data_IF_259082311424
#
_entry.id   IF_259082311424
#
_cell.length_a   1.000
_cell.length_b   1.000
_cell.length_c   1.000
_cell.angle_alpha   90.00
_cell.angle_beta   90.00
_cell.angle_gamma   90.00
#
_symmetry.space_group_name_H-M   'P 1'
#
loop_
_entity.id
_entity.type
_entity.pdbx_description
1 polymer ?
#
# COMPACT_ATOMS: atom_id res chain seq x y z
N UNK A 1 8.05 9.28 28.07
CA UNK A 1 7.53 8.01 26.77
C UNK A 1 8.14 6.62 27.18
N UNK A 2 7.20 5.82 26.62
CA UNK A 2 8.00 4.24 26.70
C UNK A 2 8.57 3.88 25.62
N UNK A 3 9.74 3.29 25.45
CA UNK A 3 10.30 3.23 24.74
C UNK A 3 9.69 2.54 23.36
N UNK A 4 9.98 3.04 22.56
CA UNK A 4 10.01 2.44 20.86
C UNK A 4 10.28 1.09 20.75
N UNK A 5 9.39 0.02 19.97
CA UNK A 5 10.04 -1.09 19.86
C UNK A 5 10.40 -1.05 18.40
N UNK A 6 10.95 -2.56 17.99
CA UNK A 6 11.34 -2.89 16.49
C UNK A 6 10.13 -3.65 15.96
N UNK A 7 8.78 -3.38 15.31
CA UNK A 7 8.07 -4.32 14.97
C UNK A 7 8.16 -5.46 14.35
N UNK A 8 8.93 -5.47 13.26
CA UNK A 8 9.74 -6.01 12.04
C UNK A 8 10.59 -5.84 11.36
N UNK A 9 10.85 -5.49 9.50
CA UNK A 9 12.05 -5.54 9.02
C UNK A 9 11.50 -4.21 8.53
N UNK A 10 11.03 -3.86 8.48
CA UNK A 10 10.25 -2.01 7.70
C UNK A 10 10.65 -1.40 8.58
N UNK A 11 10.73 0.25 8.12
CA UNK A 11 11.53 0.98 8.91
C UNK A 11 10.52 1.75 9.80
N UNK A 12 9.49 1.65 10.39
CA UNK A 12 9.10 1.95 11.33
C UNK A 12 9.00 1.46 12.32
N UNK A 13 9.63 2.38 13.59
CA UNK A 13 9.43 2.13 15.15
C UNK A 13 8.29 2.91 15.67
N UNK A 14 7.83 2.29 16.40
CA UNK A 14 6.31 2.90 17.64
C UNK A 14 6.57 1.95 18.98
N UNK A 15 5.58 2.91 19.66
CA UNK A 15 5.70 2.70 21.16
C UNK A 15 4.45 1.25 21.02
N UNK A 16 4.52 0.20 21.58
CA UNK A 16 3.82 -0.87 21.57
C UNK A 16 2.54 -0.63 22.47
N UNK A 17 2.22 0.43 22.88
CA UNK A 17 1.32 1.14 23.92
C UNK A 17 -0.41 2.13 23.09
N UNK A 18 -1.56 2.16 23.53
CA UNK A 18 -2.32 3.28 22.76
C UNK A 18 -3.37 3.44 23.96
N UNK A 19 -3.76 4.55 23.91
CA UNK A 19 -5.35 4.77 24.50
C UNK A 19 -6.09 3.66 24.89
N UNK A 20 -6.86 2.77 24.24
CA UNK A 20 -7.13 1.45 24.25
C UNK A 20 -5.58 0.42 23.47
N UNK A 21 -5.92 -0.66 24.46
CA UNK A 21 -4.45 -1.48 24.71
C UNK A 21 -5.32 -2.94 24.28
N UNK A 22 -5.25 -3.94 23.41
CA UNK A 22 -5.64 -4.91 23.31
C UNK A 22 -4.99 -6.34 22.91
N UNK A 23 -4.52 -7.24 24.10
CA UNK A 23 -4.02 -8.64 23.93
C UNK A 23 -4.80 -9.90 23.96
N UNK A 24 -4.72 -10.64 23.40
CA UNK A 24 -5.64 -12.49 23.73
C UNK A 24 -7.15 -12.23 23.56
N UNK A 25 -7.54 -11.07 22.45
CA UNK A 25 -8.85 -10.95 22.68
C UNK A 25 -9.66 -11.59 20.88
N UNK A 26 -10.86 -12.24 21.36
CA UNK A 26 -11.65 -12.64 19.91
C UNK A 26 -12.61 -11.38 20.13
N UNK A 27 -13.58 -11.60 18.36
CA UNK A 27 -14.80 -10.83 18.59
C UNK A 27 -14.79 -9.67 19.46
N UNK A 28 -13.89 -8.68 19.67
CA UNK A 28 -13.76 -7.02 19.94
C UNK A 28 -14.14 -6.28 19.42
N UNK A 29 -15.50 -5.54 19.85
CA UNK A 29 -16.13 -4.74 19.04
C UNK A 29 -15.66 -2.88 20.27
N UNK A 30 -15.00 -2.15 18.40
CA UNK A 30 -15.16 -0.37 18.95
C UNK A 30 -15.54 0.32 18.09
N UNK A 31 -16.45 0.61 18.62
CA UNK A 31 -17.82 1.35 17.47
C UNK A 31 -18.26 2.79 17.97
N UNK A 32 -18.47 3.54 17.32
CA UNK A 32 -18.85 5.23 17.73
C UNK A 32 -18.25 5.69 18.69
N UNK A 33 -17.02 5.61 18.68
CA UNK A 33 -15.72 6.27 19.55
C UNK A 33 -15.39 7.41 19.34
N UNK A 34 -14.99 8.34 19.83
CA UNK A 34 -14.20 9.31 19.65
C UNK A 34 -12.94 9.71 20.49
N UNK A 35 -11.44 9.49 19.40
CA UNK A 35 -10.34 9.10 19.89
C UNK A 35 -9.57 10.87 19.79
N UNK A 36 -9.54 11.26 20.60
CA UNK A 36 -9.72 13.23 20.48
C UNK A 36 -8.13 13.80 21.42
N UNK A 37 -7.26 14.18 20.99
CA UNK A 37 -6.27 14.96 21.92
C UNK A 37 -5.57 13.80 22.72
N UNK A 38 -4.36 12.96 22.28
CA UNK A 38 -3.94 11.92 22.71
C UNK A 38 -2.46 11.67 21.98
N UNK A 39 -1.52 11.94 23.19
CA UNK A 39 -0.17 12.69 23.11
C UNK A 39 0.66 10.57 21.95
N UNK A 40 -0.46 9.52 22.07
CA UNK A 40 0.19 8.58 21.48
C UNK A 40 -0.78 7.89 20.15
N UNK A 41 -0.55 6.39 20.10
CA UNK A 41 -1.44 6.04 19.20
C UNK A 41 -2.81 5.94 19.71
N UNK A 42 -3.67 5.64 18.82
CA UNK A 42 -4.75 5.56 19.82
C UNK A 42 -5.37 4.15 19.77
N UNK A 43 -5.28 3.45 19.16
CA UNK A 43 -5.87 1.75 19.48
C UNK A 43 -4.48 0.68 18.94
N UNK A 44 -4.24 0.14 19.99
CA UNK A 44 -2.96 -0.93 20.15
C UNK A 44 -3.88 -1.87 19.74
N UNK A 45 -3.69 -3.57 18.89
CA UNK A 45 -3.73 -4.77 19.12
C UNK A 45 -2.53 -5.44 18.51
N UNK A 46 -2.33 -5.92 20.11
CA UNK A 46 -1.08 -6.22 20.23
C UNK A 46 -1.26 -8.35 20.37
N UNK A 47 -0.19 -8.75 19.63
CA UNK A 47 -0.20 -10.25 19.81
C UNK A 47 -1.51 -10.93 19.39
N UNK A 48 -2.16 -11.97 19.60
CA UNK A 48 -2.98 -12.84 19.38
C UNK A 48 -4.46 -11.98 19.48
N UNK A 49 -4.81 -11.64 18.45
CA UNK A 49 -6.07 -10.79 17.85
C UNK A 49 -7.02 -11.55 16.79
N UNK A 50 -8.69 -11.72 17.30
CA UNK A 50 -9.09 -12.08 16.03
C UNK A 50 -10.92 -11.55 16.01
N UNK A 51 -11.12 -11.98 14.85
CA UNK A 51 -12.29 -11.53 14.35
C UNK A 51 -12.95 -9.94 14.92
N UNK A 52 -11.91 -9.11 15.32
CA UNK A 52 -11.94 -7.77 15.76
C UNK A 52 -12.92 -6.85 15.08
N UNK A 53 -13.28 -5.93 15.41
CA UNK A 53 -14.05 -4.72 14.49
C UNK A 53 -13.99 -3.10 15.33
N UNK A 54 -13.55 -2.66 14.38
CA UNK A 54 -12.87 -1.54 14.38
C UNK A 54 -13.70 -0.31 13.68
N UNK A 55 -15.16 -0.05 13.72
CA UNK A 55 -15.58 0.92 12.86
C UNK A 55 -16.50 2.06 13.97
N UNK A 56 -16.64 2.81 12.60
CA UNK A 56 -17.54 3.96 12.59
C UNK A 56 -16.89 4.99 13.69
N UNK A 57 -15.52 5.07 14.18
CA UNK A 57 -14.98 5.58 14.74
C UNK A 57 -14.38 6.95 14.20
N UNK A 58 -14.24 8.23 14.91
CA UNK A 58 -13.37 9.52 14.58
C UNK A 58 -12.02 9.06 15.62
N UNK A 59 -11.23 9.75 14.97
CA UNK A 59 -10.00 9.86 15.31
C UNK A 59 -8.95 11.44 14.67
N UNK A 60 -8.57 12.02 15.81
CA UNK A 60 -8.56 13.14 15.88
C UNK A 60 -7.69 13.91 16.26
N UNK A 61 -6.24 15.14 16.37
CA UNK A 61 -5.63 15.42 17.08
C UNK A 61 -4.89 14.42 18.14
N UNK A 62 -4.20 13.25 17.04
CA UNK A 62 -3.41 11.95 17.83
C UNK A 62 -1.57 12.32 17.58
N UNK A 63 -1.33 12.11 18.81
CA UNK A 63 0.29 12.28 18.88
C UNK A 63 1.28 11.39 17.61
N UNK A 64 0.54 9.89 17.40
CA UNK A 64 0.93 9.12 16.80
C UNK A 64 -0.32 8.54 16.02
N UNK A 65 -0.14 7.39 15.83
CA UNK A 65 -0.42 6.26 14.57
C UNK A 65 -2.21 6.17 15.19
N UNK A 66 -3.21 6.09 14.30
CA UNK A 66 -4.90 6.08 15.27
C UNK A 66 -4.66 4.64 15.39
N UNK A 67 -4.66 3.67 14.67
CA UNK A 67 -4.94 2.14 14.96
C UNK A 67 -3.65 1.05 14.14
N UNK A 68 -2.60 0.79 15.07
CA UNK A 68 -2.04 0.22 15.13
C UNK A 68 -2.60 -1.88 15.81
N UNK A 69 -1.72 -2.71 14.25
CA UNK A 69 -1.94 -3.61 14.08
C UNK A 69 -0.40 -4.86 14.77
N UNK A 70 0.09 -5.24 15.81
CA UNK A 70 1.48 -5.78 15.78
C UNK A 70 1.78 -7.05 16.73
N UNK A 71 1.88 -8.29 16.22
CA UNK A 71 2.15 -9.50 16.29
C UNK A 71 3.33 -9.45 16.94
N UNK A 72 3.49 -10.95 17.67
CA UNK A 72 4.37 -11.74 18.02
C UNK A 72 5.10 -12.69 16.92
N UNK A 73 5.98 -13.11 16.64
CA UNK A 73 6.93 -14.22 16.21
C UNK A 73 7.82 -14.88 16.78
N UNK A 74 8.06 -16.05 16.74
CA UNK A 74 9.12 -16.57 17.45
C UNK A 74 10.61 -17.15 16.56
N UNK A 75 11.65 -17.85 16.92
CA UNK A 75 12.35 -18.28 16.00
C UNK A 75 13.85 -17.80 16.54
N UNK A 76 13.68 -16.36 17.13
CA UNK A 76 15.18 -16.22 17.77
C UNK A 76 15.23 -15.98 19.28
N UNK A 77 16.25 -15.69 20.28
CA UNK A 77 16.18 -15.85 21.38
C UNK A 77 15.53 -14.54 22.15
N UNK A 78 15.22 -13.49 21.29
CA UNK A 78 14.31 -12.04 21.59
C UNK A 78 12.69 -12.48 21.70
N UNK A 79 12.12 -12.17 22.83
CA UNK A 79 10.93 -12.38 23.04
C UNK A 79 10.06 -11.83 21.92
N UNK A 80 9.15 -12.42 20.99
CA UNK A 80 7.54 -12.06 19.96
C UNK A 80 8.53 -11.42 18.45
N UNK A 81 10.04 -11.60 18.64
CA UNK A 81 10.97 -11.85 17.85
C UNK A 81 11.09 -12.72 17.09
N UNK A 82 11.42 -12.89 15.51
CA UNK A 82 12.13 -13.90 14.56
C UNK A 82 11.15 -14.50 13.43
N UNK A 83 11.83 -15.21 12.64
CA UNK A 83 11.05 -15.38 11.56
C UNK A 83 9.73 -16.25 11.51
N UNK A 84 9.46 -17.13 12.43
CA UNK A 84 8.43 -18.31 12.68
C UNK A 84 7.22 -17.55 13.37
N UNK A 85 6.26 -17.27 11.70
CA UNK A 85 4.69 -16.74 12.85
C UNK A 85 3.79 -18.17 12.43
N UNK A 86 4.26 -19.22 12.77
CA UNK A 86 3.28 -20.67 12.75
C UNK A 86 2.36 -20.38 14.02
N UNK A 87 2.81 -20.03 15.50
CA UNK A 87 2.25 -20.31 16.72
C UNK A 87 0.66 -19.38 16.33
N UNK A 88 0.48 -18.38 15.42
CA UNK A 88 -0.51 -17.52 15.13
C UNK A 88 -1.21 -16.08 16.56
N UNK A 89 0.06 -15.96 16.83
CA UNK A 89 0.71 -15.18 18.21
C UNK A 89 0.50 -13.83 17.23
N UNK A 90 -0.54 -13.27 15.98
CA UNK A 90 -0.52 -12.39 15.62
C UNK A 90 -2.08 -11.99 15.42
N UNK A 91 -2.17 -10.50 15.12
CA UNK A 91 -3.63 -10.32 15.06
C UNK A 91 -4.09 -10.55 13.41
N UNK A 92 -5.47 -10.97 13.46
CA UNK A 92 -5.71 -12.10 12.29
C UNK A 92 -7.36 -11.48 11.81
N UNK A 93 -7.93 -11.00 10.71
CA UNK A 93 -9.43 -10.93 10.33
C UNK A 93 -9.33 -10.14 11.13
N UNK A 94 -9.31 -9.14 11.21
CA UNK A 94 -9.73 -7.48 12.28
C UNK A 94 -10.72 -6.83 11.19
N UNK A 95 -11.37 -6.15 11.53
CA UNK A 95 -12.30 -5.04 10.34
C UNK A 95 -11.74 -3.95 10.61
N UNK A 96 -11.46 -2.96 10.03
CA UNK A 96 -10.97 -1.52 9.74
C UNK A 96 -11.60 -0.95 9.04
N UNK A 97 -13.18 -0.65 9.47
CA UNK A 97 -14.22 -0.27 8.84
C UNK A 97 -14.81 1.26 8.64
N UNK A 98 -15.39 2.34 7.88
CA UNK A 98 -15.76 3.57 7.85
C UNK A 98 -15.33 4.47 9.24
N UNK A 99 -14.14 4.27 8.98
CA UNK A 99 -13.28 5.14 10.38
C UNK A 99 -13.20 6.67 9.55
N UNK A 100 -12.83 7.98 10.76
CA UNK A 100 -13.24 8.75 10.00
C UNK A 100 -11.82 9.29 11.02
N UNK A 101 -10.48 9.72 10.10
CA UNK A 101 -9.19 9.92 10.53
C UNK A 101 -8.37 11.14 10.16
N UNK A 102 -8.54 12.47 10.76
CA UNK A 102 -7.96 13.03 10.61
C UNK A 102 -6.74 13.72 11.87
N UNK A 103 -5.96 14.83 11.07
CA UNK A 103 -4.69 15.61 11.70
C UNK A 103 -4.24 14.44 12.70
N UNK A 104 -3.58 13.50 12.46
CA UNK A 104 -2.28 12.23 13.30
C UNK A 104 -1.29 12.81 13.13
N UNK A 105 -0.13 12.18 13.77
CA UNK A 105 1.53 12.46 14.24
C UNK A 105 1.72 13.82 14.32
N UNK A 106 1.31 14.18 15.36
CA UNK A 106 1.07 15.83 15.98
C UNK A 106 2.77 15.23 16.74
N UNK A 107 3.53 14.46 16.86
CA UNK A 107 4.51 13.94 17.65
C UNK A 107 5.42 13.18 16.79
N UNK A 108 4.75 12.03 16.48
CA UNK A 108 5.12 10.99 16.12
C UNK A 108 5.32 10.97 14.20
N UNK A 109 6.43 11.04 13.82
CA UNK A 109 5.93 11.70 12.28
C UNK A 109 6.08 10.14 11.32
N UNK A 110 6.77 8.99 11.77
CA UNK A 110 6.42 7.87 11.28
C UNK A 110 5.34 6.91 11.98
N UNK A 111 4.11 7.83 11.50
CA UNK A 111 2.66 6.93 11.70
C UNK A 111 1.79 7.09 11.04
N UNK A 112 0.61 6.29 10.74
CA UNK A 112 -0.03 6.42 9.68
C UNK A 112 -1.89 6.30 10.58
N UNK A 113 -2.63 6.41 9.54
CA UNK A 113 -4.34 5.69 9.95
C UNK A 113 -3.91 4.51 10.46
N UNK A 114 -3.54 3.58 9.83
CA UNK A 114 -3.60 2.27 9.75
C UNK A 114 -2.39 1.51 9.52
N UNK A 115 -1.20 1.12 10.99
CA UNK A 115 -0.54 0.56 10.52
C UNK A 115 -0.47 -0.90 10.79
N UNK A 116 0.13 -2.15 10.10
CA UNK A 116 0.51 -3.34 10.82
C UNK A 116 1.30 -3.61 10.19
N UNK A 117 2.12 -4.97 11.89
CA UNK A 117 3.11 -5.23 11.57
C UNK A 117 2.70 -7.09 11.82
N UNK A 118 3.34 -7.65 11.32
CA UNK A 118 3.45 -9.31 11.91
C UNK A 118 1.46 -9.53 12.04
N UNK A 119 1.00 -9.43 10.48
CA UNK A 119 -0.59 -9.33 11.00
C UNK A 119 -1.07 -9.80 9.74
N UNK A 120 -2.33 -10.08 9.37
CA UNK A 120 -2.64 -10.73 8.09
C UNK A 120 -4.32 -11.25 7.95
N UNK A 121 -5.06 -11.04 6.95
CA UNK A 121 -6.38 -11.72 6.85
C UNK A 121 -6.85 -10.55 7.33
N UNK A 122 -6.74 -9.43 6.82
CA UNK A 122 -7.17 -7.58 7.64
C UNK A 122 -8.10 -7.26 6.82
N UNK A 123 -9.22 -6.93 6.91
CA UNK A 123 -9.94 -5.90 6.11
C UNK A 123 -10.15 -4.33 6.34
N UNK A 124 -9.07 -3.48 5.30
CA UNK A 124 -9.07 -1.65 5.71
C UNK A 124 -10.25 -1.12 4.78
N UNK A 125 -11.61 -0.92 5.15
CA UNK A 125 -12.68 -0.64 4.05
C UNK A 125 -13.07 0.08 4.12
N UNK A 126 -13.90 1.96 3.28
CA UNK A 126 -14.40 2.37 3.22
C UNK A 126 -14.15 3.57 4.45
N UNK A 127 -12.67 3.71 4.91
CA UNK A 127 -12.15 4.82 5.95
C UNK A 127 -11.97 5.68 4.78
N UNK A 128 -11.94 7.25 5.75
CA UNK A 128 -11.67 7.93 5.28
C UNK A 128 -10.40 8.38 5.76
N UNK A 129 -9.13 9.00 5.75
CA UNK A 129 -8.24 9.60 6.10
C UNK A 129 -7.52 10.81 5.35
N UNK A 130 -6.80 11.32 6.32
CA UNK A 130 -6.44 12.66 5.44
C UNK A 130 -5.25 13.59 6.86
N UNK A 131 -4.45 14.25 6.02
CA UNK A 131 -3.79 15.23 7.57
C UNK A 131 -2.98 14.45 8.06
N UNK A 132 -2.35 13.36 7.01
CA UNK A 132 -1.41 12.79 8.20
C UNK A 132 0.12 13.41 7.87
N UNK A 133 1.28 13.09 8.56
CA UNK A 133 2.86 13.38 8.50
C UNK A 133 3.60 12.61 7.51
N UNK A 134 3.07 11.18 7.22
CA UNK A 134 3.26 9.98 6.53
C UNK A 134 2.42 9.57 5.82
N UNK A 135 2.85 7.91 5.28
CA UNK A 135 1.52 6.64 4.37
C UNK A 135 0.59 7.50 5.54
N UNK A 136 -0.96 6.74 4.83
CA UNK A 136 -1.46 6.30 5.16
C UNK A 136 -2.07 5.32 5.72
N UNK A 137 -1.67 4.34 5.00
CA UNK A 137 -1.68 3.05 5.13
C UNK A 137 -0.37 2.58 5.25
N UNK A 138 0.14 1.52 6.04
CA UNK A 138 1.53 1.13 6.31
C UNK A 138 1.57 -0.20 6.41
N UNK A 139 1.63 -1.46 5.62
CA UNK A 139 2.38 -2.76 6.49
C UNK A 139 3.61 -2.69 6.21
N UNK A 140 4.44 -2.87 7.76
CA UNK A 140 5.95 -2.72 7.95
C UNK A 140 6.27 -3.98 7.53
N UNK A 141 5.79 -5.30 6.90
CA UNK A 141 5.93 -6.21 6.54
C UNK A 141 5.46 -7.22 5.64
N UNK A 142 5.87 -7.91 4.72
CA UNK A 142 5.09 -8.86 4.04
C UNK A 142 4.64 -10.30 4.76
N UNK A 143 4.08 -10.24 6.29
CA UNK A 143 3.31 -11.14 7.25
C UNK A 143 2.26 -11.76 6.87
N UNK A 144 1.99 -12.68 5.61
CA UNK A 144 0.97 -13.97 5.42
C UNK A 144 0.29 -13.72 4.61
N UNK A 145 -0.27 -12.18 4.39
CA UNK A 145 -1.10 -11.43 3.35
C UNK A 145 -2.35 -12.32 3.54
N UNK A 146 -3.42 -12.06 2.45
CA UNK A 146 -4.98 -12.05 2.34
C UNK A 146 -5.50 -10.72 3.07
N UNK A 147 -4.49 -9.49 3.37
CA UNK A 147 -5.30 -8.06 3.99
C UNK A 147 -5.87 -7.35 2.66
N UNK A 148 -6.85 -7.03 3.10
CA UNK A 148 -7.66 -5.90 1.73
C UNK A 148 -7.57 -4.70 2.34
N UNK A 149 -7.46 -3.46 0.98
CA UNK A 149 -7.11 -2.30 1.51
C UNK A 149 -8.41 -1.94 0.16
N UNK A 150 -9.79 -1.45 0.25
CA UNK A 150 -10.64 -1.23 -0.38
C UNK A 150 -11.72 -0.03 0.14
N UNK A 151 -12.06 0.37 -0.76
CA UNK A 151 -13.31 1.67 -0.95
C UNK A 151 -12.63 3.00 -0.07
N UNK A 152 -11.18 2.93 0.47
CA UNK A 152 -11.11 4.16 1.58
C UNK A 152 -10.40 5.78 0.33
N UNK A 153 -10.99 6.59 0.90
CA UNK A 153 -10.56 7.97 0.85
C UNK A 153 -9.24 8.01 1.50
N UNK A 154 -8.11 8.46 0.54
CA UNK A 154 -7.04 8.88 1.33
C UNK A 154 -6.68 9.94 0.31
N UNK A 155 -6.29 11.53 1.19
CA UNK A 155 -5.58 12.53 0.98
C UNK A 155 -4.25 13.01 1.91
N UNK A 156 -3.85 14.32 1.07
CA UNK A 156 -3.13 14.78 2.37
C UNK A 156 -2.10 14.19 3.33
N UNK A 157 -1.45 12.60 2.86
CA UNK A 157 -0.49 12.60 3.78
C UNK A 157 1.12 13.05 3.09
N UNK A 158 2.10 12.56 3.51
CA UNK A 158 3.34 12.67 3.72
C UNK A 158 3.31 14.75 3.66
N UNK A 159 2.84 14.92 4.51
CA UNK A 159 2.70 16.42 4.69
C UNK A 159 4.02 17.14 5.79
N UNK A 160 4.90 16.33 6.32
CA UNK A 160 5.39 16.64 7.49
C UNK A 160 6.75 15.64 7.40
N UNK A 161 6.99 14.79 6.05
CA UNK A 161 8.11 13.72 5.40
C UNK A 161 7.53 13.55 4.21
N UNK A 162 8.58 12.85 3.82
CA UNK A 162 8.66 12.70 1.96
C UNK A 162 8.76 10.82 2.03
N UNK A 163 9.27 10.47 0.46
CA UNK A 163 9.58 9.25 0.10
C UNK A 163 8.52 8.52 0.03
N UNK A 164 7.51 8.05 0.81
CA UNK A 164 6.24 7.35 0.62
C UNK A 164 5.34 7.95 -0.42
N UNK A 165 4.28 7.26 -0.23
CA UNK A 165 2.83 7.17 -0.70
C UNK A 165 1.58 7.47 -0.10
N UNK A 166 0.33 7.40 0.11
CA UNK A 166 -0.90 7.35 0.46
C UNK A 166 -1.08 5.81 1.43
N UNK A 167 -0.61 4.79 0.59
CA UNK A 167 -0.37 3.66 1.08
C UNK A 167 1.56 3.31 0.82
N UNK A 168 1.97 2.41 2.12
CA UNK A 168 3.63 1.80 1.55
C UNK A 168 3.25 0.34 2.80
N UNK A 169 4.11 -0.35 1.61
CA UNK A 169 4.86 -1.45 2.60
C UNK A 169 6.49 -1.73 2.80
N UNK A 170 6.45 -2.76 3.05
CA UNK A 170 7.66 -3.50 3.19
C UNK A 170 7.73 -4.87 3.15
N UNK A 171 9.12 -5.92 2.38
CA UNK A 171 8.65 -6.88 3.25
C UNK A 171 10.66 -7.62 3.13
N UNK A 172 11.09 -6.88 4.19
CA UNK A 172 12.73 -6.75 4.36
C UNK A 172 13.13 -8.15 5.20
N UNK A 173 12.02 -8.62 6.06
CA UNK A 173 11.93 -10.08 6.55
C UNK A 173 11.25 -10.74 6.40
N UNK A 174 11.73 -12.15 6.02
CA UNK A 174 10.92 -13.60 5.68
C UNK A 174 10.54 -13.88 6.54
N UNK A 175 9.08 -13.80 6.85
CA UNK A 175 8.34 -15.12 7.73
C UNK A 175 7.57 -16.41 7.10
N UNK A 176 7.64 -17.28 8.07
CA UNK A 176 6.73 -18.47 7.91
C UNK A 176 5.96 -18.56 8.71
N UNK A 177 4.76 -18.44 7.49
CA UNK A 177 3.32 -18.49 8.25
C UNK A 177 2.56 -19.71 7.58
N UNK A 178 1.45 -20.48 7.84
CA UNK A 178 0.84 -20.94 7.62
C UNK A 178 -0.64 -20.90 6.64
N UNK A 179 -0.55 -19.13 6.52
CA UNK A 179 -2.26 -18.69 5.94
C UNK A 179 -2.13 -19.17 4.54
N UNK A 180 -1.36 -18.68 3.83
CA UNK A 180 -1.77 -19.13 2.13
C UNK A 180 -2.47 -20.89 2.20
N UNK A 181 -1.84 -21.79 2.59
CA UNK A 181 -3.00 -22.74 2.03
C UNK A 181 -2.53 -23.95 3.69
N UNK A 182 -2.39 -23.40 4.93
CA UNK A 182 -2.24 -24.20 5.89
C UNK A 182 -0.65 -25.13 6.18
N UNK A 183 -0.33 -24.80 5.05
CA UNK A 183 1.46 -25.51 4.83
C UNK A 183 2.14 -24.32 5.59
N UNK A 184 2.94 -24.56 6.36
CA UNK A 184 4.51 -23.69 7.00
C UNK A 184 5.03 -23.64 5.50
N UNK A 185 4.97 -21.77 5.41
CA UNK A 185 6.12 -21.88 3.86
C UNK A 185 6.26 -20.04 4.13
N UNK A 186 7.71 -19.69 3.67
CA UNK A 186 8.17 -17.49 3.50
C UNK A 186 6.87 -17.63 3.01
N UNK A 187 6.24 -18.21 2.12
CA UNK A 187 5.59 -17.34 1.09
C UNK A 187 4.40 -16.67 1.15
N UNK A 188 4.12 -16.05 1.03
CA UNK A 188 2.97 -15.19 2.00
C UNK A 188 1.92 -15.00 0.51
N UNK A 189 0.64 -15.22 1.02
CA UNK A 189 -0.58 -14.96 0.38
C UNK A 189 -0.84 -13.47 -0.46
N UNK A 190 -1.35 -13.47 -1.43
CA UNK A 190 -1.74 -12.13 -2.33
C UNK A 190 -2.43 -11.25 -0.81
N UNK A 191 -2.35 -9.53 -0.92
CA UNK A 191 -3.09 -8.86 -0.50
C UNK A 191 -3.61 -7.98 -1.62
N UNK A 192 -4.77 -6.77 -1.81
CA UNK A 192 -5.88 -6.95 -2.14
C UNK A 192 -5.74 -5.06 -1.70
N UNK A 193 -5.71 -4.54 -3.05
CA UNK A 193 -5.55 -3.34 -2.99
C UNK A 193 -6.76 -2.72 -3.84
N UNK A 194 -7.86 -1.96 -3.59
CA UNK A 194 -8.70 -1.94 -4.53
C UNK A 194 -9.67 -1.16 -4.93
N UNK A 195 -10.74 0.05 -5.71
CA UNK A 195 -11.92 0.70 -5.59
C UNK A 195 -11.20 1.93 -4.54
N UNK A 196 -10.17 1.68 -4.44
CA UNK A 196 -9.88 3.38 -3.64
C UNK A 196 -10.06 4.27 -4.14
N UNK A 197 -9.98 5.78 -3.68
CA UNK A 197 -9.46 7.06 -3.86
C UNK A 197 -8.16 7.73 -3.46
N UNK A 198 -7.39 7.73 -3.98
CA UNK A 198 -5.75 8.14 -2.94
C UNK A 198 -5.69 9.69 -3.94
N UNK A 199 -4.97 10.35 -2.84
CA UNK A 199 -4.38 11.51 -3.81
C UNK A 199 -3.07 11.79 -3.12
N UNK A 200 -1.80 11.35 -3.70
CA UNK A 200 -0.08 11.17 -3.59
C UNK A 200 -0.07 13.05 -3.61
N UNK A 201 -0.92 13.86 -2.88
CA UNK A 201 -0.21 15.78 -2.84
C UNK A 201 0.66 15.55 -1.67
N UNK A 202 1.28 17.02 -1.73
CA UNK A 202 2.81 17.20 -0.57
C UNK A 202 3.87 16.46 -1.17
N UNK A 203 4.60 15.86 -0.46
CA UNK A 203 5.61 15.19 -0.36
C UNK A 203 5.36 13.83 -1.00
N UNK A 204 4.69 13.51 -1.22
CA UNK A 204 3.89 11.99 -1.59
C UNK A 204 4.74 11.42 -3.05
N UNK A 205 5.98 11.05 -3.05
CA UNK A 205 6.64 10.56 -4.19
C UNK A 205 5.84 9.59 -5.00
N UNK A 206 5.11 8.49 -4.48
CA UNK A 206 4.64 7.22 -5.43
C UNK A 206 2.80 7.29 -4.84
N UNK A 207 2.01 6.62 -6.11
CA UNK A 207 0.87 6.33 -5.85
C UNK A 207 0.76 5.15 -4.45
N UNK A 208 1.53 4.21 -5.19
CA UNK A 208 1.60 2.86 -4.11
C UNK A 208 3.31 2.66 -3.89
N UNK A 209 3.86 2.51 -2.88
CA UNK A 209 4.92 2.77 -2.62
C UNK A 209 5.07 1.12 -1.85
N UNK A 210 4.96 -0.09 -2.74
CA UNK A 210 5.45 -0.96 -2.04
C UNK A 210 7.00 -1.00 -2.15
N UNK A 211 7.78 -0.96 -1.51
CA UNK A 211 9.23 -0.77 -0.99
C UNK A 211 9.81 -2.11 -0.40
N UNK A 212 11.17 -1.85 -0.49
CA UNK A 212 11.95 -3.10 -0.74
C UNK A 212 11.46 -4.20 0.06
N UNK A 213 11.86 -5.59 -1.36
CA UNK A 213 11.52 -6.81 -1.06
C UNK A 213 9.72 -7.23 -1.04
N UNK A 214 8.89 -5.67 -1.34
CA UNK A 214 7.40 -5.90 -1.06
C UNK A 214 7.11 -6.95 -2.68
N UNK A 215 5.71 -7.75 -1.57
CA UNK A 215 5.67 -9.00 -3.33
C UNK A 215 4.03 -9.29 -3.20
N UNK A 216 3.96 -10.17 -3.95
CA UNK A 216 2.31 -10.61 -4.05
C UNK A 216 0.91 -9.32 -3.67
N UNK A 217 0.89 -8.12 -4.38
CA UNK A 217 -0.12 -7.65 -4.32
C UNK A 217 -0.49 -7.52 -5.62
N UNK A 218 -2.02 -7.38 -5.37
CA UNK A 218 -2.65 -7.20 -6.77
C UNK A 218 -3.80 -5.70 -6.14
N UNK A 219 -3.23 -4.57 -7.16
CA UNK A 219 -3.49 -3.57 -6.80
C UNK A 219 -4.45 -3.09 -8.43
N UNK A 220 -5.69 -2.85 -7.85
CA UNK A 220 -6.78 -2.99 -9.35
C UNK A 220 -8.15 -2.09 -8.79
N UNK A 221 -8.19 -1.30 -9.91
CA UNK A 221 -9.52 -0.53 -10.10
C UNK A 221 -9.55 0.23 -9.27
N UNK A 222 -8.52 1.29 -8.77
CA UNK A 222 -8.15 2.05 -8.18
C UNK A 222 -8.02 3.82 -8.71
N UNK A 223 -8.47 4.83 -8.54
CA UNK A 223 -8.10 6.25 -8.74
C UNK A 223 -6.94 6.92 -7.61
N UNK A 224 -5.62 6.98 -8.58
CA UNK A 224 -4.82 7.84 -7.84
C UNK A 224 -4.77 8.90 -8.72
N UNK A 225 -4.32 10.03 -7.76
CA UNK A 225 -4.47 11.21 -8.17
C UNK A 225 -3.21 12.54 -7.62
N UNK A 226 -2.05 12.36 -8.74
CA UNK A 226 -0.89 13.37 -8.21
C UNK A 226 -0.14 12.26 -7.38
N UNK A 227 1.11 12.08 -8.32
CA UNK A 227 2.43 11.75 -7.50
C UNK A 227 3.49 11.54 -8.64
N UNK A 228 5.12 11.97 -8.39
CA UNK A 228 5.96 11.50 -9.11
C UNK A 228 5.83 9.95 -9.96
N UNK A 229 5.74 8.95 -9.30
CA UNK A 229 5.10 7.59 -9.91
C UNK A 229 4.15 7.29 -9.61
N UNK A 230 3.49 6.26 -10.64
CA UNK A 230 2.30 5.39 -9.89
C UNK A 230 2.86 4.05 -8.96
N UNK A 231 3.27 2.85 -10.00
CA UNK A 231 3.68 1.83 -8.54
C UNK A 231 5.10 2.09 -8.66
N UNK A 232 5.40 1.97 -7.38
CA UNK A 232 6.54 1.38 -6.95
C UNK A 232 6.93 0.09 -7.30
N UNK A 233 8.20 -0.47 -6.99
CA UNK A 233 8.36 -2.17 -6.72
C UNK A 233 10.53 -1.92 -7.00
N UNK A 234 11.23 -1.63 -5.77
CA UNK A 234 12.06 -2.07 -5.76
C UNK A 234 12.89 -3.04 -4.67
N UNK A 235 14.69 -3.42 -4.62
CA UNK A 235 14.95 -3.64 -3.69
C UNK A 235 14.50 -5.26 -3.89
N UNK A 236 14.48 -6.11 -4.54
CA UNK A 236 14.41 -7.67 -4.33
C UNK A 236 12.81 -7.82 -4.63
N UNK A 237 11.61 -6.53 -4.59
CA UNK A 237 10.52 -7.09 -4.56
C UNK A 237 9.93 -7.66 -5.75
N UNK A 238 8.83 -8.25 -6.25
CA UNK A 238 8.53 -8.97 -7.25
C UNK A 238 6.87 -9.01 -7.20
N UNK A 239 5.95 -10.05 -8.32
CA UNK A 239 4.92 -10.52 -8.18
C UNK A 239 3.68 -9.47 -7.93
N UNK A 240 3.93 -8.18 -8.01
CA UNK A 240 3.36 -7.11 -7.76
C UNK A 240 2.13 -6.50 -9.24
N UNK A 241 0.77 -6.92 -9.25
CA UNK A 241 0.18 -6.79 -10.31
C UNK A 241 -1.16 -5.36 -10.07
N UNK A 242 -0.27 -4.36 -10.88
CA UNK A 242 -1.12 -3.22 -11.23
C UNK A 242 -2.22 -3.02 -12.14
N UNK A 243 -3.72 -3.51 -12.11
CA UNK A 243 -4.21 -3.28 -13.65
C UNK A 243 -5.35 -2.59 -13.77
N UNK A 244 -6.12 -2.34 -14.77
CA UNK A 244 -7.61 -1.30 -14.43
C UNK A 244 -7.20 -0.31 -13.30
N UNK A 245 -6.26 0.50 -12.72
CA UNK A 245 -6.05 1.82 -12.36
C UNK A 245 -6.29 2.64 -13.34
N UNK A 246 -6.46 4.05 -12.81
CA UNK A 246 -6.40 4.92 -13.16
C UNK A 246 -5.18 5.82 -12.68
N UNK A 247 -4.23 6.18 -12.41
CA UNK A 247 -2.99 7.06 -12.74
C UNK A 247 -3.40 8.75 -13.11
N UNK A 248 -3.61 9.17 -12.47
CA UNK A 248 -4.20 11.12 -13.10
C UNK A 248 -3.19 11.73 -12.28
N UNK A 249 -2.90 12.22 -13.84
CA UNK A 249 -1.27 13.09 -13.24
C UNK A 249 -0.33 12.94 -13.05
N UNK A 250 0.06 11.64 -13.09
CA UNK A 250 1.73 10.88 -12.55
C UNK A 250 2.64 11.71 -13.78
N UNK A 251 4.09 11.95 -12.93
CA UNK A 251 5.26 11.99 -13.51
C UNK A 251 5.52 10.61 -14.27
N UNK A 252 5.35 9.58 -13.87
CA UNK A 252 5.40 7.95 -14.79
C UNK A 252 4.84 7.09 -14.11
N UNK A 253 4.18 6.28 -14.80
CA UNK A 253 3.33 5.23 -14.17
C UNK A 253 3.63 4.00 -13.60
N UNK A 254 5.06 3.43 -13.96
CA UNK A 254 6.19 2.94 -12.48
C UNK A 254 7.31 3.03 -12.45
N UNK A 255 7.75 2.76 -11.42
CA UNK A 255 9.34 2.21 -11.69
C UNK A 255 9.71 1.16 -10.49
N UNK A 256 10.35 0.50 -10.93
CA UNK A 256 10.49 -0.98 -11.25
C UNK A 256 11.97 -1.64 -10.72
N UNK A 257 13.01 -1.70 -9.68
CA UNK A 257 13.86 -2.60 -10.02
C UNK A 257 13.89 -3.77 -10.93
N UNK A 258 15.03 -4.57 -10.73
CA UNK A 258 15.39 -5.52 -11.61
C UNK A 258 15.00 -6.63 -10.59
N UNK A 259 14.66 -8.13 -11.88
CA UNK A 259 13.33 -8.72 -11.36
C UNK A 259 14.12 -10.04 -11.61
N UNK A 260 13.33 -11.20 -11.39
CA UNK A 260 13.39 -12.52 -11.56
C UNK A 260 12.85 -13.30 -12.38
N UNK A 261 13.08 -14.19 -13.18
CA UNK A 261 12.22 -15.11 -13.89
C UNK A 261 10.71 -15.95 -13.07
N UNK A 262 10.03 -15.15 -13.77
CA UNK A 262 9.33 -16.33 -13.01
C UNK A 262 8.61 -14.94 -11.06
N UNK A 263 9.30 -14.43 -11.42
CA UNK A 263 8.42 -13.24 -10.36
C UNK A 263 8.90 -11.88 -10.61
N UNK A 264 8.00 -11.91 -12.00
CA UNK A 264 7.62 -10.32 -12.89
C UNK A 264 6.85 -9.23 -12.11
N UNK A 265 6.79 -8.48 -12.66
CA UNK A 265 5.66 -7.55 -12.06
C UNK A 265 5.24 -7.19 -13.58
N UNK A 266 3.82 -6.99 -13.01
CA UNK A 266 2.88 -7.14 -13.99
C UNK A 266 2.40 -5.09 -13.92
N UNK A 267 1.81 -4.60 -14.97
CA UNK A 267 1.24 -3.42 -15.00
C UNK A 267 0.51 -3.04 -16.89
N UNK A 268 -0.60 -3.54 -16.40
CA UNK A 268 -1.47 -3.71 -17.72
C UNK A 268 -2.98 -3.06 -17.27
N UNK A 269 -3.16 -3.09 -18.53
CA UNK A 269 -5.09 -2.76 -18.81
C UNK A 269 -5.32 -1.12 -17.56
N UNK A 270 -4.28 -0.54 -17.58
CA UNK A 270 -4.22 0.85 -16.99
C UNK A 270 -4.44 2.13 -17.56
N UNK A 271 -4.85 2.97 -16.80
CA UNK A 271 -4.74 4.36 -17.67
C UNK A 271 -3.62 5.49 -16.85
N UNK A 272 -3.22 6.01 -17.57
CA UNK A 272 -2.03 6.69 -16.96
C UNK A 272 -1.91 8.36 -18.00
N UNK A 273 -2.31 9.10 -16.74
CA UNK A 273 -2.46 10.55 -17.55
C UNK A 273 -1.12 10.90 -16.63
N UNK A 274 -0.03 11.54 -17.74
CA UNK A 274 1.17 11.91 -17.52
C UNK A 274 1.17 13.80 -17.35
N UNK A 275 2.18 13.95 -16.58
CA UNK A 275 2.35 15.75 -16.31
C UNK A 275 2.97 16.27 -17.67
N UNK A 276 4.10 15.24 -18.48
CA UNK A 276 4.61 15.64 -19.18
C UNK A 276 4.89 14.26 -19.89
N UNK A 277 5.41 14.99 -21.58
CA UNK A 277 5.79 13.62 -22.42
C UNK A 277 7.04 12.90 -22.29
N UNK A 278 7.54 11.69 -22.49
CA UNK A 278 8.34 11.25 -22.64
C UNK A 278 8.43 10.05 -21.68
N UNK A 279 9.06 9.94 -20.78
CA UNK A 279 9.03 8.59 -19.60
C UNK A 279 8.11 8.05 -19.31
N UNK A 280 7.28 7.27 -20.09
CA UNK A 280 6.45 6.13 -19.70
C UNK A 280 6.14 5.40 -18.22
N UNK A 281 7.78 4.54 -18.01
CA UNK A 281 8.43 4.54 -16.65
C UNK A 281 9.33 3.67 -16.75
N UNK A 282 9.45 3.15 -15.57
CA UNK A 282 11.10 2.32 -15.47
C UNK A 282 11.27 0.98 -15.27
N UNK A 283 10.63 0.27 -16.28
CA UNK A 283 10.62 -1.36 -16.02
C UNK A 283 12.17 -1.84 -16.35
N UNK A 284 11.97 -3.40 -15.48
CA UNK A 284 12.96 -3.85 -15.97
C UNK A 284 12.95 -4.34 -17.12
N UNK A 285 14.13 -3.92 -18.07
CA UNK A 285 14.14 -3.67 -19.95
C UNK A 285 14.47 -4.98 -20.52
N UNK A 286 15.11 -5.95 -19.68
CA UNK A 286 16.03 -7.29 -20.68
C UNK A 286 16.35 -7.92 -19.65
N UNK A 287 16.86 -9.62 -20.59
CA UNK A 287 16.93 -10.29 -19.59
C UNK A 287 15.06 -11.35 -18.77
N UNK A 288 15.00 -12.53 -18.56
CA UNK A 288 14.75 -13.51 -18.48
C UNK A 288 13.16 -13.13 -17.33
N UNK A 289 13.22 -12.06 -16.88
CA UNK A 289 12.57 -11.36 -15.89
C UNK A 289 12.40 -10.05 -16.02
N UNK A 290 11.90 -9.96 -17.82
CA UNK A 290 11.33 -8.55 -17.72
C UNK A 290 9.76 -8.38 -16.71
N UNK A 291 9.69 -6.86 -17.19
CA UNK A 291 8.37 -6.58 -16.70
C UNK A 291 7.40 -6.56 -17.31
N UNK A 292 6.47 -7.58 -17.04
CA UNK A 292 5.09 -7.20 -18.26
C UNK A 292 4.55 -6.55 -18.18
N UNK A 293 4.47 -5.34 -19.17
CA UNK A 293 3.63 -4.42 -19.42
C UNK A 293 2.46 -5.12 -20.45
N UNK A 294 1.84 -4.41 -20.77
CA UNK A 294 0.68 -4.21 -22.09
C UNK A 294 -0.97 -3.50 -21.64
N UNK A 295 -1.59 -3.34 -22.62
CA UNK A 295 -2.79 -3.04 -23.12
C UNK A 295 -3.24 -1.87 -21.90
N UNK A 296 -1.70 -0.89 -21.81
CA UNK A 296 -2.29 0.79 -20.63
C UNK A 296 -2.88 1.78 -22.05
N UNK A 297 -3.45 2.52 -21.33
CA UNK A 297 -4.09 3.48 -22.51
C UNK A 297 -2.60 4.95 -21.44
N UNK A 298 -2.13 5.37 -22.38
CA UNK A 298 -1.25 6.62 -21.83
C UNK A 298 -1.75 8.09 -22.61
N UNK A 299 -1.81 9.30 -21.58
CA UNK A 299 -2.31 10.18 -22.22
C UNK A 299 -1.14 11.22 -21.53
N UNK A 300 -0.22 11.84 -22.41
CA UNK A 300 0.47 13.16 -22.08
C UNK A 300 0.14 14.30 -23.01
N UNK A 301 0.84 15.16 -22.24
CA UNK A 301 0.42 16.91 -23.16
C UNK A 301 0.29 16.55 -25.07
N UNK A 302 1.06 15.82 -25.69
CA UNK A 302 1.50 15.57 -26.90
C UNK A 302 1.08 14.46 -27.91
N UNK A 303 0.84 13.66 -26.30
CA UNK A 303 1.09 12.04 -26.70
C UNK A 303 2.07 11.28 -27.24
N UNK A 304 3.40 11.82 -26.76
CA UNK A 304 4.69 11.27 -26.99
C UNK A 304 5.02 10.67 -25.86
N UNK A 305 5.04 9.59 -26.03
CA UNK A 305 6.04 7.81 -25.07
C UNK A 305 7.21 7.90 -25.31
N UNK A 306 8.06 7.39 -24.01
CA UNK A 306 9.07 6.27 -24.53
C UNK A 306 8.97 5.52 -23.49
N UNK A 307 9.61 4.40 -23.70
CA UNK A 307 9.86 3.41 -22.43
C UNK A 307 11.29 2.68 -22.88
N UNK A 308 11.92 2.11 -22.29
CA UNK A 308 12.94 1.12 -22.25
C UNK A 308 14.41 2.24 -23.15
N UNK A 309 14.41 3.69 -23.13
CA UNK A 309 14.90 4.67 -24.11
C UNK A 309 14.74 4.49 -25.35
N UNK A 310 13.16 4.30 -25.84
CA UNK A 310 12.71 4.37 -27.11
C UNK A 310 11.88 4.62 -27.33
N UNK A 311 10.72 4.66 -28.69
CA UNK A 311 10.01 5.38 -28.62
C UNK A 311 8.45 4.22 -28.54
N UNK A 312 7.65 4.17 -27.77
CA UNK A 312 6.72 3.29 -27.20
C UNK A 312 6.81 2.57 -29.10
N UNK A 313 6.31 3.05 -30.46
CA UNK A 313 5.93 2.11 -31.61
C UNK A 313 7.28 1.27 -31.59
N UNK A 314 8.39 1.42 -31.44
CA UNK A 314 9.62 1.28 -31.52
C UNK A 314 9.92 0.11 -30.30
N UNK A 315 9.45 0.34 -29.13
CA UNK A 315 9.55 -1.20 -28.29
C UNK A 315 8.81 -2.43 -28.56
N UNK A 316 7.60 -1.63 -29.11
CA UNK A 316 6.49 -2.77 -29.29
C UNK A 316 6.61 -3.90 -30.53
N UNK A 317 7.76 -3.17 -31.49
CA UNK A 317 7.87 -3.86 -32.69
C UNK A 317 8.91 -4.91 -32.40
N UNK A 318 9.37 -4.84 -31.97
CA UNK A 318 10.54 -5.74 -30.59
C UNK A 318 9.50 -6.67 -29.75
N UNK A 319 8.42 -6.92 -29.75
CA UNK A 319 7.27 -7.41 -29.00
C UNK A 319 7.02 -7.16 -27.65
N UNK A 320 7.56 -6.19 -27.29
CA UNK A 320 7.31 -5.53 -25.63
C UNK A 320 5.86 -4.66 -25.76
N UNK A 321 5.50 -4.29 -24.55
CA UNK A 321 4.43 -3.69 -24.53
C UNK A 321 2.82 -3.89 -25.36
N UNK A 322 2.84 -5.19 -25.64
CA UNK A 322 1.52 -4.94 -26.60
C UNK A 322 0.47 -4.36 -26.32
N UNK A 323 -0.19 -3.83 -27.88
CA UNK A 323 -1.77 -3.05 -27.16
C UNK A 323 -1.79 -1.76 -26.63
N UNK A 324 -0.60 -1.26 -25.95
CA UNK A 324 -0.72 0.00 -25.02
C UNK A 324 -0.71 1.17 -26.38
N UNK A 325 -1.44 1.78 -26.02
CA UNK A 325 -1.58 3.33 -26.99
C UNK A 325 -1.00 4.73 -26.25
N UNK A 326 -0.70 5.50 -26.97
CA UNK A 326 -0.26 6.91 -25.99
C UNK A 326 -1.58 7.78 -27.10
N UNK A 327 -1.56 8.56 -26.61
CA UNK A 327 -2.55 9.95 -26.66
C UNK A 327 -2.44 11.21 -26.48
N UNK A 328 -2.89 12.23 -26.78
CA UNK A 328 -3.19 13.34 -26.36
C UNK A 328 -4.32 13.43 -24.48
N UNK A 329 -3.74 14.19 -23.63
CA UNK A 329 -4.59 14.40 -22.56
C UNK A 329 -5.94 14.35 -22.95
N UNK A 330 -7.11 13.52 -22.21
CA UNK A 330 -8.24 13.51 -22.67
C UNK A 330 -8.91 14.93 -22.15
N UNK A 331 -10.22 15.35 -22.14
CA UNK A 331 -10.80 16.33 -21.73
C UNK A 331 -11.12 16.02 -20.24
N UNK A 332 -11.30 16.69 -19.64
CA UNK A 332 -11.40 16.70 -18.19
C UNK A 332 -12.65 15.99 -17.92
N UNK A 333 -13.96 16.17 -18.32
CA UNK A 333 -15.19 15.88 -18.24
C UNK A 333 -14.54 13.77 -18.95
N UNK A 334 -14.31 13.91 -19.68
CA UNK A 334 -13.93 12.40 -20.19
C UNK A 334 -12.99 11.58 -19.05
N UNK A 335 -12.11 12.11 -18.68
CA UNK A 335 -11.41 11.58 -17.55
C UNK A 335 -12.66 11.35 -16.17
N UNK A 336 -12.98 12.58 -15.42
CA UNK A 336 -14.10 12.35 -14.66
C UNK A 336 -15.00 11.02 -14.94
N UNK A 337 -15.50 11.31 -16.22
CA UNK A 337 -16.36 9.89 -16.44
C UNK A 337 -15.75 8.51 -16.45
N UNK A 338 -14.38 8.38 -16.84
CA UNK A 338 -13.60 7.29 -16.75
C UNK A 338 -13.42 6.79 -14.85
N UNK A 339 -13.33 7.81 -14.69
CA UNK A 339 -12.99 8.06 -13.04
C UNK A 339 -14.36 6.91 -12.24
N UNK A 340 -15.58 8.37 -13.00
CA UNK A 340 -16.80 7.56 -12.53
C UNK A 340 -17.10 6.26 -12.46
N UNK A 341 -16.43 5.51 -13.49
CA UNK A 341 -17.25 4.47 -14.41
C UNK A 341 -16.37 3.70 -13.40
N UNK A 342 -15.04 3.52 -13.15
CA UNK A 342 -14.08 2.91 -12.13
C UNK A 342 -14.86 2.61 -10.72
N UNK A 343 -15.15 3.45 -10.65
CA UNK A 343 -15.58 3.95 -9.16
C UNK A 343 -16.68 3.67 -8.70
N UNK A 344 -17.71 3.23 -9.41
CA UNK A 344 -19.52 3.08 -9.52
C UNK A 344 -19.60 1.66 -9.48
N UNK A 345 -18.66 0.70 -9.71
CA UNK A 345 -18.96 -0.68 -9.76
C UNK A 345 -19.35 -1.34 -8.33
N UNK A 346 -20.87 -1.38 -8.15
CA UNK A 346 -21.68 -1.80 -7.50
C UNK A 346 -20.87 -2.45 -5.99
#
# INVERSE_FOLDING_TARGET
MDPHGMPSGGDWALERTGALFFEGTENLLIESCIFEVLDGNGIMISGYNRFGNITTNEFRWLGSTAIALWGYTSGTDAPGMGWDGTDGNQPRNMSIMYNFVHELGIWEKQSSFYFQAKSCQNTIMRNINFNGPRAGINFNDGFGGQSTVAENLQFNTCRESGDHGPFNSWDRQVFVTKVRNGTASPDKDWDYIYSNFMIANYDSILAIDNDDGSNYYKTHDNFFAYSRSGMKNDFGGHDNHHYNNIYGYVGRGFGINGQLKGHEDYFYSNVVVQTSDGDYGNPTCSGDGMTVVHDNKIYTPTGKVTECGMSLADWQAKGNDHGTTAGKWPDDDDLAKMIVDLLSLS
#
